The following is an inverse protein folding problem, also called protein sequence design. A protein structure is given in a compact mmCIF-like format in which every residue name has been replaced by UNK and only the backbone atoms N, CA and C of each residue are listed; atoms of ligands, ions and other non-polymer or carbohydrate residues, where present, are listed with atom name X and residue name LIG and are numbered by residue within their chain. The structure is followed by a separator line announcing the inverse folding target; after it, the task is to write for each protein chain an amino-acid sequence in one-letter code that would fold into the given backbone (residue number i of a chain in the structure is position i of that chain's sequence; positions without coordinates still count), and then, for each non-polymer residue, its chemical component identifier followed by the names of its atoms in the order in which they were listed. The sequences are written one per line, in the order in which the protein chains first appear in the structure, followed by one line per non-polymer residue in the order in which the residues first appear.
data_IF_858903119859
#
_entry.id   IF_858903119859
#
_cell.length_a   1.000
_cell.length_b   1.000
_cell.length_c   1.000
_cell.angle_alpha   90.00
_cell.angle_beta   90.00
_cell.angle_gamma   90.00
#
_symmetry.space_group_name_H-M   'P 1'
#
loop_
_entity.id
_entity.type
_entity.pdbx_description
1 polymer ?
#
# COMPACT_ATOMS: atom_id res chain seq x y z
N UNK A 1 9.18 -4.00 -0.18
CA UNK A 1 7.59 -4.99 -0.64
C UNK A 1 7.90 -5.92 -1.43
N UNK A 2 8.79 -6.04 -2.38
CA UNK A 2 8.97 -7.75 -3.35
C UNK A 2 9.13 -8.61 -2.30
N UNK A 3 10.53 -8.31 -1.58
CA UNK A 3 10.99 -9.38 -0.79
C UNK A 3 10.24 -9.63 0.52
N UNK A 4 9.27 -8.94 0.84
CA UNK A 4 8.40 -8.84 2.12
C UNK A 4 6.88 -9.26 1.84
N UNK A 5 6.72 -9.52 0.95
CA UNK A 5 5.47 -10.19 0.37
C UNK A 5 5.40 -11.09 -0.34
N UNK A 6 6.10 -11.66 -0.68
CA UNK A 6 6.55 -12.93 -1.63
C UNK A 6 5.50 -12.90 -2.95
N UNK A 7 5.47 -11.97 -3.41
CA UNK A 7 4.78 -11.60 -4.61
C UNK A 7 6.13 -10.92 -5.43
N UNK A 8 4.91 -11.35 -6.81
CA UNK A 8 5.69 -10.62 -8.37
C UNK A 8 6.24 -9.07 -8.39
N UNK A 9 6.58 -8.31 -8.76
CA UNK A 9 7.13 -7.22 -9.05
C UNK A 9 5.84 -6.28 -9.80
N UNK A 10 5.57 -7.42 -10.72
CA UNK A 10 4.36 -7.19 -11.66
C UNK A 10 3.39 -6.77 -10.49
N UNK A 11 2.84 -8.06 -9.92
CA UNK A 11 1.56 -7.96 -9.29
C UNK A 11 1.53 -7.05 -8.08
N UNK A 12 2.59 -6.69 -7.61
CA UNK A 12 2.63 -5.71 -6.73
C UNK A 12 2.20 -4.36 -7.75
N UNK A 13 2.68 -3.96 -8.33
CA UNK A 13 2.72 -2.99 -9.45
C UNK A 13 1.69 -2.81 -9.71
N UNK A 14 0.76 -3.86 -10.05
CA UNK A 14 -0.76 -4.00 -10.83
C UNK A 14 -1.52 -3.71 -9.64
N UNK A 15 -1.85 -3.91 -8.22
CA UNK A 15 -2.19 -3.78 -6.82
C UNK A 15 -2.06 -2.02 -6.65
N UNK A 16 -0.73 -2.13 -7.16
CA UNK A 16 -0.61 -0.42 -6.58
C UNK A 16 -1.10 0.35 -7.47
N UNK A 17 -1.09 0.55 -8.90
CA UNK A 17 -1.85 1.06 -9.67
C UNK A 17 -3.42 1.44 -9.64
N UNK A 18 -4.27 0.12 -9.11
CA UNK A 18 -5.69 -0.32 -8.80
C UNK A 18 -5.87 1.02 -7.67
N UNK A 19 -4.98 0.40 -6.63
CA UNK A 19 -5.09 1.22 -5.39
C UNK A 19 -5.30 2.72 -5.64
N UNK A 20 -4.31 3.51 -6.62
CA UNK A 20 -4.30 4.89 -6.84
C UNK A 20 -5.20 5.32 -7.44
N UNK A 21 -5.54 4.46 -8.58
CA UNK A 21 -6.73 4.84 -9.39
C UNK A 21 -8.35 4.86 -8.65
N UNK A 22 -8.40 4.09 -7.65
CA UNK A 22 -9.09 4.05 -6.23
C UNK A 22 -9.03 5.41 -5.56
N UNK A 23 -7.98 6.09 -5.87
CA UNK A 23 -7.56 7.18 -4.56
C UNK A 23 -7.20 6.96 -2.97
N UNK A 24 -6.98 5.46 -2.83
CA UNK A 24 -6.54 5.23 -1.98
C UNK A 24 -5.23 5.17 -1.18
N UNK A 25 -4.20 5.16 -2.07
CA UNK A 25 -2.90 5.46 -2.26
C UNK A 25 -2.47 6.98 -2.65
N UNK A 26 -1.60 7.76 -2.56
CA UNK A 26 -0.78 8.38 -3.25
C UNK A 26 0.83 7.89 -4.10
N UNK A 27 1.24 8.29 -4.88
CA UNK A 27 2.63 8.19 -5.12
C UNK A 27 3.29 9.38 -5.59
N UNK A 28 4.84 9.24 -4.87
CA UNK A 28 5.59 10.09 -5.23
C UNK A 28 7.01 9.48 -5.87
N UNK A 29 7.39 9.79 -6.97
CA UNK A 29 8.99 9.75 -7.60
C UNK A 29 10.05 10.00 -6.89
N UNK A 30 11.32 9.64 -6.21
CA UNK A 30 11.94 10.13 -6.17
C UNK A 30 13.48 9.38 -7.40
N UNK A 31 14.15 10.33 -7.85
CA UNK A 31 15.10 9.08 -8.68
C UNK A 31 14.71 7.76 -9.57
N UNK A 32 15.12 6.62 -8.98
CA UNK A 32 14.93 5.50 -9.99
C UNK A 32 13.49 5.13 -9.27
N UNK A 33 12.88 5.18 -7.62
CA UNK A 33 12.61 5.05 -6.89
C UNK A 33 11.15 5.67 -6.84
N UNK A 34 9.63 4.94 -6.40
CA UNK A 34 8.54 5.04 -6.52
C UNK A 34 7.73 4.97 -5.03
N UNK A 35 7.48 5.84 -3.91
CA UNK A 35 7.61 5.93 -3.07
C UNK A 35 5.74 5.76 -2.74
N UNK A 36 4.97 5.38 -2.08
CA UNK A 36 3.36 4.65 -2.20
C UNK A 36 3.22 5.45 -0.24
N UNK A 37 2.26 6.25 -0.23
CA UNK A 37 1.50 6.46 1.14
C UNK A 37 0.16 6.23 1.09
N UNK A 38 -0.68 5.97 2.38
CA UNK A 38 -2.09 6.59 2.53
C UNK A 38 -2.48 7.71 1.69
N UNK A 39 -3.36 7.68 1.50
CA UNK A 39 -3.91 9.09 0.97
C UNK A 39 -5.09 9.73 1.43
N UNK A 40 -5.93 8.65 2.30
CA UNK A 40 -7.05 9.36 3.22
C UNK A 40 -6.56 8.87 4.52
N UNK A 41 -7.06 9.59 6.00
CA UNK A 41 -7.07 9.16 7.42
C UNK A 41 -7.92 8.11 7.68
N UNK A 42 -9.30 8.19 6.90
CA UNK A 42 -10.25 6.84 7.37
C UNK A 42 -9.47 5.82 6.62
N UNK A 43 -8.91 5.05 5.38
CA UNK A 43 -7.67 4.11 5.15
C UNK A 43 -6.81 3.92 6.78
N UNK A 44 -6.26 4.84 7.24
CA UNK A 44 -5.72 4.94 8.38
C UNK A 44 -6.36 3.96 9.51
N UNK A 45 -7.35 3.71 9.91
CA UNK A 45 -8.28 3.93 10.93
C UNK A 45 -8.54 2.61 10.83
N UNK A 46 -9.26 2.25 9.42
CA UNK A 46 -9.53 0.83 8.88
C UNK A 46 -8.06 -0.26 9.21
N UNK A 47 -7.34 0.11 8.65
CA UNK A 47 -5.86 -0.38 8.76
C UNK A 47 -5.29 -0.54 10.17
N UNK A 48 -5.38 0.23 10.60
CA UNK A 48 -5.27 0.34 12.10
C UNK A 48 -6.04 -0.98 13.27
N UNK A 49 -7.39 -0.87 12.95
CA UNK A 49 -8.42 -1.66 13.28
C UNK A 49 -8.43 -3.42 12.53
N UNK A 50 -7.67 -3.57 11.63
CA UNK A 50 -7.61 -4.83 11.17
C UNK A 50 -6.40 -5.41 11.62
N UNK A 51 -5.36 -4.03 11.88
CA UNK A 51 -4.06 -4.89 12.82
C UNK A 51 -4.19 -4.71 13.70
N UNK A 52 -4.97 -4.35 14.68
CA UNK A 52 -5.32 -4.48 16.31
C UNK A 52 -5.91 -5.55 16.17
N UNK A 53 -6.94 -6.39 14.95
CA UNK A 53 -8.18 -7.44 15.30
C UNK A 53 -6.74 -8.74 14.62
N UNK A 54 -6.68 -8.80 13.54
CA UNK A 54 -5.33 -9.64 12.82
C UNK A 54 -4.27 -9.71 13.01
N UNK A 55 -3.22 -8.88 13.68
CA UNK A 55 -2.22 -8.96 13.48
C UNK A 55 -1.24 -8.76 15.05
N UNK A 56 -2.29 -9.16 16.13
CA UNK A 56 -1.80 -9.19 17.46
C UNK A 56 -1.20 -10.41 17.97
N UNK A 57 -0.54 -11.25 17.18
CA UNK A 57 0.72 -12.65 16.89
C UNK A 57 2.14 -12.09 16.99
#
# INVERSE_FOLDING_TARGET
MEKELEASQSSISQHLNLLKDKEIVASRRAAQQVFYRLNNPRFMDLISLTRELFCKE
#
